data_IF_731797683026
#
_entry.id   IF_731797683026
#
_cell.length_a   1.000
_cell.length_b   1.000
_cell.length_c   1.000
_cell.angle_alpha   90.00
_cell.angle_beta   90.00
_cell.angle_gamma   90.00
#
_symmetry.space_group_name_H-M   'P 1'
#
loop_
_entity.id
_entity.type
_entity.pdbx_description
1 polymer ?
#
# COMPACT_ATOMS: atom_id res chain seq x y z
N UNK A 1 -24.73 -10.73 18.30
CA UNK A 1 -23.81 -9.78 19.49
C UNK A 1 -23.10 -10.77 20.29
N UNK A 2 -21.84 -10.59 20.05
CA UNK A 2 -20.95 -11.47 21.28
C UNK A 2 -20.69 -11.01 22.89
N UNK A 3 -20.48 -11.54 23.81
CA UNK A 3 -20.32 -11.45 25.00
C UNK A 3 -19.15 -10.24 25.25
N UNK A 4 -18.75 -9.09 25.87
CA UNK A 4 -18.20 -8.81 25.74
C UNK A 4 -16.70 -8.88 25.99
N UNK A 5 -16.17 -9.95 26.42
CA UNK A 5 -14.91 -11.14 26.73
C UNK A 5 -14.80 -11.20 25.42
N UNK A 6 -15.55 -12.08 25.00
CA UNK A 6 -15.31 -12.64 23.52
C UNK A 6 -14.94 -11.62 22.42
N UNK A 7 -15.39 -10.38 22.27
CA UNK A 7 -15.26 -9.30 21.45
C UNK A 7 -13.59 -8.88 21.74
N UNK A 8 -13.52 -8.98 23.28
CA UNK A 8 -12.08 -8.31 23.28
C UNK A 8 -11.48 -9.28 22.99
N UNK A 9 -11.55 -10.58 23.53
CA UNK A 9 -10.33 -11.33 23.11
C UNK A 9 -9.89 -11.51 21.27
N UNK A 10 -11.25 -11.88 20.51
CA UNK A 10 -11.17 -11.50 19.02
C UNK A 10 -10.34 -10.20 18.75
N UNK A 11 -11.15 -9.18 19.03
CA UNK A 11 -10.07 -7.90 18.91
C UNK A 11 -8.41 -8.09 18.80
N UNK A 12 -7.90 -8.82 20.23
CA UNK A 12 -6.41 -9.06 20.30
C UNK A 12 -6.29 -10.17 19.07
N UNK A 13 -6.94 -11.00 19.51
CA UNK A 13 -6.75 -11.69 18.20
C UNK A 13 -5.83 -11.45 16.78
N UNK A 14 -7.70 -10.82 16.30
CA UNK A 14 -7.51 -9.85 15.09
C UNK A 14 -5.74 -8.91 14.77
N UNK A 15 -5.50 -8.44 15.82
CA UNK A 15 -4.39 -7.36 15.92
C UNK A 15 -4.37 -6.03 15.20
N UNK A 16 -6.12 -5.64 14.84
CA UNK A 16 -6.40 -4.01 14.03
C UNK A 16 -5.76 -3.20 14.74
N UNK A 17 -4.92 -2.38 13.71
CA UNK A 17 -4.81 -0.91 15.21
C UNK A 17 -6.03 -0.45 14.88
N UNK A 18 -6.48 0.31 15.93
CA UNK A 18 -7.69 1.49 16.06
C UNK A 18 -8.82 0.76 15.51
N UNK A 19 -9.06 -0.47 15.91
CA UNK A 19 -10.34 -1.12 15.46
C UNK A 19 -10.66 -2.09 17.02
N UNK A 20 -12.14 -2.60 16.55
CA UNK A 20 -12.36 -3.41 17.52
C UNK A 20 -13.27 -4.53 17.10
N UNK A 21 -13.74 -5.86 17.18
CA UNK A 21 -14.57 -6.58 16.97
C UNK A 21 -15.98 -6.10 17.79
N UNK A 22 -16.97 -6.34 17.46
CA UNK A 22 -18.06 -6.12 17.22
C UNK A 22 -18.90 -7.81 17.68
N UNK A 23 -18.80 -8.05 16.47
CA UNK A 23 -19.33 -9.27 15.95
C UNK A 23 -18.78 -9.88 15.03
N UNK A 24 -19.22 -11.59 15.30
CA UNK A 24 -18.47 -12.40 14.39
C UNK A 24 -19.75 -13.42 14.00
N UNK A 25 -19.31 -13.66 12.29
CA UNK A 25 -20.16 -14.90 11.94
C UNK A 25 -19.29 -15.81 10.80
N UNK A 26 -19.35 -17.06 11.05
CA UNK A 26 -18.94 -17.98 9.86
C UNK A 26 -19.93 -18.63 9.03
N UNK A 27 -20.17 -18.39 8.04
CA UNK A 27 -20.72 -18.95 6.77
C UNK A 27 -19.78 -20.49 6.46
N UNK A 28 -20.63 -21.10 6.48
CA UNK A 28 -19.99 -22.42 5.77
C UNK A 28 -19.79 -22.56 4.64
N UNK A 29 -18.08 -22.52 4.16
CA UNK A 29 -18.11 -22.88 2.50
C UNK A 29 -17.73 -21.19 2.01
N UNK A 30 -17.83 -20.32 2.83
CA UNK A 30 -18.19 -19.02 2.41
C UNK A 30 -16.77 -18.31 2.89
N UNK A 31 -16.72 -18.04 4.51
CA UNK A 31 -15.25 -17.74 5.38
C UNK A 31 -16.06 -17.12 6.81
N UNK A 32 -15.04 -16.61 7.40
CA UNK A 32 -14.97 -16.01 8.41
C UNK A 32 -15.21 -14.43 8.01
N UNK A 33 -16.34 -13.65 9.40
CA UNK A 33 -16.71 -12.38 8.85
C UNK A 33 -16.72 -11.66 9.91
N UNK A 34 -16.07 -10.75 10.17
CA UNK A 34 -15.97 -9.51 11.48
C UNK A 34 -16.80 -8.50 11.48
N UNK A 35 -17.80 -8.20 11.89
CA UNK A 35 -17.56 -6.38 11.84
C UNK A 35 -16.90 -5.99 13.15
N UNK A 36 -16.66 -4.54 12.83
CA UNK A 36 -15.09 -4.40 12.97
C UNK A 36 -15.58 -2.16 12.97
N UNK A 37 -15.32 -2.05 14.31
CA UNK A 37 -15.53 -0.67 14.25
C UNK A 37 -13.92 0.65 14.23
N UNK A 38 -14.12 1.37 14.14
CA UNK A 38 -13.08 2.35 14.42
C UNK A 38 -13.28 2.91 15.98
N UNK A 39 -12.24 2.88 16.58
CA UNK A 39 -11.90 3.05 17.76
C UNK A 39 -11.78 4.70 18.15
N UNK A 40 -11.57 5.40 16.48
CA UNK A 40 -11.31 6.93 17.14
C UNK A 40 -12.85 7.55 17.02
N UNK A 41 -13.25 8.79 17.82
CA UNK A 41 -14.22 9.30 17.81
C UNK A 41 -14.34 10.97 16.87
N UNK A 42 -13.19 10.89 16.21
CA UNK A 42 -13.19 12.06 14.89
C UNK A 42 -11.92 12.21 14.09
N UNK A 43 -12.35 12.06 13.00
CA UNK A 43 -11.15 12.30 11.40
C UNK A 43 -10.72 13.65 11.31
N UNK A 44 -9.17 13.76 11.01
CA UNK A 44 -8.69 15.10 10.47
C UNK A 44 -9.06 15.38 9.09
N UNK A 45 -9.65 16.00 8.82
CA UNK A 45 -9.60 16.76 7.48
C UNK A 45 -8.44 16.70 6.79
N UNK A 46 -8.25 15.64 5.30
CA UNK A 46 -7.07 15.97 4.61
C UNK A 46 -6.76 17.33 4.02
N UNK A 47 -7.85 18.38 3.81
CA UNK A 47 -7.20 19.41 2.96
C UNK A 47 -7.43 20.79 4.19
N UNK A 48 -7.74 20.68 5.31
CA UNK A 48 -7.70 21.74 6.08
C UNK A 48 -6.91 21.54 7.30
N UNK A 49 -6.73 20.36 7.35
CA UNK A 49 -5.90 19.60 9.16
C UNK A 49 -7.27 19.51 10.42
N UNK A 50 -8.23 20.61 10.16
CA UNK A 50 -9.30 20.62 11.32
C UNK A 50 -9.98 19.16 10.99
N UNK A 51 -9.75 18.70 12.60
CA UNK A 51 -10.52 17.78 13.03
C UNK A 51 -12.58 17.92 13.23
N UNK A 52 -12.63 16.81 12.58
CA UNK A 52 -14.42 16.36 12.75
C UNK A 52 -15.17 15.44 13.69
N UNK A 53 -15.90 15.68 14.44
CA UNK A 53 -16.89 14.98 15.03
C UNK A 53 -18.17 14.40 14.46
N UNK A 54 -18.21 15.90 13.33
CA UNK A 54 -19.52 15.60 12.62
C UNK A 54 -20.16 14.53 11.35
N UNK A 55 -20.34 13.77 12.03
CA UNK A 55 -20.87 12.49 10.92
C UNK A 55 -22.01 12.85 10.10
N UNK A 56 -21.08 12.49 8.78
CA UNK A 56 -22.10 13.24 7.68
C UNK A 56 -22.87 11.92 7.02
N UNK A 57 -22.11 10.61 6.96
CA UNK A 57 -22.70 9.48 6.45
C UNK A 57 -21.69 8.42 7.16
N UNK A 58 -22.34 7.01 7.14
CA UNK A 58 -21.32 5.91 7.74
C UNK A 58 -21.88 5.20 6.96
N UNK A 59 -21.33 4.21 6.03
CA UNK A 59 -21.51 3.17 4.66
C UNK A 59 -20.33 1.83 6.02
N UNK A 60 -21.19 0.85 5.25
CA UNK A 60 -20.53 -0.60 5.63
C UNK A 60 -20.03 -0.37 4.04
N UNK A 61 -18.26 -1.62 4.83
CA UNK A 61 -17.71 -2.07 3.23
C UNK A 61 -17.37 -3.23 3.92
N UNK A 62 -17.02 -4.38 2.79
CA UNK A 62 -16.54 -5.67 3.03
C UNK A 62 -14.91 -5.68 2.69
N UNK A 63 -14.29 -6.05 3.46
CA UNK A 63 -12.53 -5.56 3.70
C UNK A 63 -11.95 -7.17 3.69
N UNK A 64 -11.29 -7.77 2.18
CA UNK A 64 -10.52 -9.14 2.67
C UNK A 64 -9.40 -8.76 3.34
N UNK A 65 -9.04 -9.56 4.27
CA UNK A 65 -7.98 -10.11 5.16
C UNK A 65 -7.63 -11.25 5.05
N UNK A 66 -6.28 -11.59 5.94
CA UNK A 66 -5.38 -12.75 5.63
C UNK A 66 -6.22 -13.74 6.32
N UNK A 67 -6.49 -14.70 5.47
CA UNK A 67 -7.30 -15.89 5.63
C UNK A 67 -6.54 -16.73 6.57
N UNK A 68 -7.69 -17.23 7.20
CA UNK A 68 -7.78 -18.48 8.44
C UNK A 68 -7.83 -19.52 8.73
N UNK A 69 -6.77 -20.42 8.30
CA UNK A 69 -6.77 -21.86 8.01
C UNK A 69 -7.66 -22.01 6.85
N UNK A 70 -7.47 -22.08 6.35
CA UNK A 70 -7.92 -21.44 4.63
C UNK A 70 -9.37 -21.20 4.61
N UNK A 71 -9.88 -20.69 5.55
CA UNK A 71 -10.72 -19.50 5.18
C UNK A 71 -10.75 -18.35 5.12
N UNK A 72 -11.39 -17.94 4.10
CA UNK A 72 -11.52 -16.33 3.81
C UNK A 72 -11.65 -15.32 5.34
N UNK A 73 -11.39 -14.85 5.24
CA UNK A 73 -11.81 -13.36 6.07
C UNK A 73 -11.92 -12.03 5.88
N UNK A 74 -13.15 -11.72 6.10
CA UNK A 74 -14.15 -10.23 5.53
C UNK A 74 -14.34 -9.59 6.76
N UNK A 75 -13.66 -8.11 6.75
CA UNK A 75 -13.97 -7.23 7.50
C UNK A 75 -15.06 -6.44 7.46
N UNK A 76 -15.93 -6.44 7.86
CA UNK A 76 -16.99 -5.48 7.60
C UNK A 76 -17.09 -4.30 8.49
N UNK A 77 -16.41 -3.07 7.66
CA UNK A 77 -15.82 -2.24 8.44
C UNK A 77 -17.36 -1.11 8.51
N UNK A 78 -17.14 -0.16 9.30
CA UNK A 78 -17.69 1.28 9.14
C UNK A 78 -16.78 2.50 8.41
N UNK A 79 -16.92 3.21 6.87
CA UNK A 79 -16.02 3.60 6.65
C UNK A 79 -17.13 5.16 6.52
N UNK A 80 -16.31 5.68 8.06
CA UNK A 80 -17.52 6.95 8.57
C UNK A 80 -16.98 7.80 7.92
N UNK A 81 -18.22 8.91 6.90
CA UNK A 81 -17.54 10.61 6.20
C UNK A 81 -18.10 11.26 6.88
N UNK A 82 -17.09 12.20 7.23
CA UNK A 82 -17.09 13.69 8.24
C UNK A 82 -17.62 14.46 6.86
N UNK A 83 -18.22 15.49 7.59
CA UNK A 83 -18.55 16.99 7.62
C UNK A 83 -17.33 17.87 7.86
N UNK A 84 -16.69 18.43 7.28
CA UNK A 84 -15.41 19.64 7.98
C UNK A 84 -16.38 20.88 7.66
N UNK A 85 -16.14 21.47 9.45
CA UNK A 85 -17.13 22.78 9.57
C UNK A 85 -15.28 23.69 9.10
N UNK A 86 -14.19 23.20 8.71
CA UNK A 86 -13.24 24.27 8.33
C UNK A 86 -13.47 24.53 7.11
N UNK A 87 -13.32 23.72 6.23
CA UNK A 87 -13.67 23.84 4.43
C UNK A 87 -14.94 24.00 4.21
N UNK A 88 -16.25 23.25 4.78
CA UNK A 88 -17.54 23.08 4.36
C UNK A 88 -18.00 21.83 3.72
N UNK A 89 -16.99 21.01 3.39
CA UNK A 89 -16.76 19.78 2.48
C UNK A 89 -16.48 18.55 3.23
N UNK A 90 -17.22 17.37 2.58
CA UNK A 90 -17.00 15.81 3.06
C UNK A 90 -15.41 15.19 2.97
N UNK A 91 -15.36 14.46 3.56
CA UNK A 91 -14.12 13.42 3.99
C UNK A 91 -14.70 12.36 4.26
N UNK A 92 -13.92 11.50 3.67
CA UNK A 92 -13.87 9.75 4.28
C UNK A 92 -13.16 9.67 5.77
N UNK A 93 -13.05 9.28 6.32
CA UNK A 93 -12.34 8.58 7.29
C UNK A 93 -11.45 7.31 6.73
N UNK A 94 -9.95 7.99 7.39
CA UNK A 94 -8.95 6.77 6.66
C UNK A 94 -8.43 5.97 8.26
N UNK A 95 -8.72 4.48 7.15
CA UNK A 95 -8.25 3.37 8.51
C UNK A 95 -6.68 3.01 8.42
N UNK A 96 -6.26 2.93 9.18
CA UNK A 96 -4.78 2.94 9.03
C UNK A 96 -4.21 1.73 8.41
N UNK A 97 -5.45 0.36 8.80
CA UNK A 97 -4.87 -0.35 8.45
C UNK A 97 -5.08 -1.08 6.66
N UNK A 98 -5.88 -0.10 6.33
CA UNK A 98 -6.43 -0.04 4.76
C UNK A 98 -6.01 0.72 3.60
N UNK A 99 -5.35 0.91 2.63
CA UNK A 99 -5.19 1.76 1.53
C UNK A 99 -6.13 2.89 1.00
N UNK A 100 -6.03 4.06 1.01
CA UNK A 100 -7.25 4.64 0.01
C UNK A 100 -7.65 3.73 -0.75
N UNK A 101 -8.98 4.05 -1.21
CA UNK A 101 -9.75 3.01 -2.20
C UNK A 101 -9.80 1.51 -2.66
N UNK A 102 -9.25 0.89 -1.58
CA UNK A 102 -9.08 -0.42 -1.52
C UNK A 102 -9.93 -1.26 -0.71
N UNK A 103 -9.98 -2.54 -0.61
CA UNK A 103 -10.94 -3.37 -0.45
C UNK A 103 -10.13 -4.68 0.94
N UNK A 104 -8.75 -4.27 0.59
CA UNK A 104 -8.04 -5.37 1.41
C UNK A 104 -7.61 -4.49 2.49
N UNK A 105 -6.92 -5.40 3.25
CA UNK A 105 -5.96 -4.92 4.67
C UNK A 105 -4.76 -4.43 3.83
N UNK A 106 -3.44 -3.68 4.24
CA UNK A 106 -2.40 -3.84 3.84
C UNK A 106 -1.62 -5.04 4.42
N UNK A 107 -2.16 -5.41 5.13
CA UNK A 107 -0.96 -6.87 6.15
C UNK A 107 -1.19 -7.76 4.84
N UNK A 108 -2.47 -7.61 4.16
CA UNK A 108 -2.76 -9.01 3.08
C UNK A 108 -2.24 -8.61 1.96
N UNK A 109 -2.47 -7.21 1.22
CA UNK A 109 -1.36 -6.95 0.27
C UNK A 109 0.20 -7.13 0.54
N UNK A 110 0.57 -6.67 1.90
CA UNK A 110 2.30 -7.46 1.68
C UNK A 110 2.44 -8.87 1.62
N UNK A 111 1.36 -10.01 2.17
CA UNK A 111 1.64 -10.98 2.13
C UNK A 111 1.69 -11.49 0.78
N UNK A 112 1.00 -10.73 0.47
CA UNK A 112 0.44 -11.32 -1.31
C UNK A 112 1.99 -11.15 -2.75
N UNK A 113 2.68 -9.57 -1.92
CA UNK A 113 3.34 -8.96 -3.04
C UNK A 113 4.74 -10.15 -2.52
N UNK A 114 4.43 -10.36 -1.27
CA UNK A 114 5.79 -11.29 -0.74
C UNK A 114 6.00 -12.63 -1.60
N UNK A 115 4.77 -12.88 -1.96
CA UNK A 115 4.45 -14.82 -2.55
C UNK A 115 4.76 -13.81 -3.52
N UNK A 116 4.67 -13.39 -4.45
CA UNK A 116 4.77 -13.02 -5.99
C UNK A 116 6.41 -12.54 -6.10
N UNK A 117 7.47 -12.30 -5.18
CA UNK A 117 8.38 -12.08 -4.96
C UNK A 117 9.29 -13.77 -5.83
N UNK A 118 8.29 -14.57 -5.24
CA UNK A 118 9.66 -16.18 -5.10
C UNK A 118 8.34 -16.91 -6.33
N UNK A 119 7.42 -16.24 -7.16
CA UNK A 119 6.38 -17.20 -7.86
C UNK A 119 5.90 -15.99 -8.88
N UNK A 120 5.05 -16.91 -9.64
CA UNK A 120 4.38 -16.32 -10.90
C UNK A 120 2.80 -15.40 -10.23
N UNK A 121 2.80 -14.23 -10.73
CA UNK A 121 1.11 -13.69 -10.32
C UNK A 121 0.11 -14.95 -10.26
N UNK A 122 -0.16 -15.61 -11.87
CA UNK A 122 -0.72 -16.01 -12.07
C UNK A 122 -1.01 -17.60 -10.82
N UNK A 123 0.26 -17.89 -10.64
CA UNK A 123 0.10 -19.07 -9.74
C UNK A 123 0.05 -18.48 -8.36
N UNK A 124 0.34 -16.89 -7.87
CA UNK A 124 -0.62 -16.43 -6.72
C UNK A 124 -1.94 -16.88 -6.88
N UNK A 125 -2.13 -16.09 -7.93
CA UNK A 125 -3.79 -15.82 -8.39
C UNK A 125 -4.30 -17.39 -7.86
N UNK A 126 -3.93 -18.74 -8.68
CA UNK A 126 -4.19 -19.69 -8.30
C UNK A 126 -4.10 -20.44 -6.75
N UNK A 127 -2.93 -19.92 -6.39
CA UNK A 127 -3.36 -20.79 -4.91
C UNK A 127 -4.28 -19.58 -3.93
N UNK A 128 -4.40 -18.69 -4.14
CA UNK A 128 -5.12 -17.33 -3.35
C UNK A 128 -6.57 -17.55 -3.49
N UNK A 129 -6.95 -17.88 -4.77
CA UNK A 129 -8.10 -17.48 -5.49
C UNK A 129 -8.73 -15.91 -5.85
N UNK A 130 -7.25 -14.77 -5.89
CA UNK A 130 -7.38 -13.47 -6.46
C UNK A 130 -7.18 -13.57 -7.80
N UNK A 131 -7.94 -12.57 -8.16
CA UNK A 131 -7.50 -12.02 -9.72
C UNK A 131 -6.03 -11.35 -10.03
N UNK A 132 -5.54 -11.93 -10.91
CA UNK A 132 -4.44 -11.37 -11.47
C UNK A 132 -4.06 -9.96 -11.33
N UNK A 133 -5.83 -9.23 -11.74
CA UNK A 133 -5.61 -7.85 -11.75
C UNK A 133 -5.65 -7.53 -9.98
N UNK A 134 -6.29 -7.71 -9.45
CA UNK A 134 -5.90 -7.10 -8.25
C UNK A 134 -4.43 -7.38 -7.51
N UNK A 135 -3.76 -8.44 -7.79
CA UNK A 135 -2.50 -8.71 -7.72
C UNK A 135 -1.26 -8.07 -8.07
N UNK A 136 -1.59 -7.49 -9.07
CA UNK A 136 -0.93 -6.15 -10.09
C UNK A 136 -0.80 -4.79 -9.38
N UNK A 137 -2.56 -4.87 -9.14
CA UNK A 137 -2.63 -3.75 -8.13
C UNK A 137 -1.96 -3.70 -6.73
N UNK A 138 -2.30 -4.73 -6.13
CA UNK A 138 -1.24 -4.59 -4.78
C UNK A 138 0.26 -4.52 -4.87
N UNK A 139 0.66 -4.88 -6.23
CA UNK A 139 2.52 -4.58 -6.72
C UNK A 139 2.61 -3.05 -7.04
N UNK A 140 1.39 -2.67 -7.70
CA UNK A 140 1.92 -1.50 -8.10
C UNK A 140 1.96 -0.82 -6.94
N UNK A 141 0.91 -0.53 -5.58
CA UNK A 141 0.62 0.07 -4.63
C UNK A 141 1.97 -0.06 -3.75
N UNK A 142 2.47 -0.83 -3.84
CA UNK A 142 3.81 -1.43 -3.47
C UNK A 142 5.17 -0.17 -3.68
N UNK A 143 5.01 -0.75 -5.41
CA UNK A 143 6.04 -0.43 -5.67
C UNK A 143 6.07 1.67 -5.61
N UNK A 144 4.99 1.95 -5.79
CA UNK A 144 4.41 3.30 -5.70
C UNK A 144 5.18 4.02 -4.23
N UNK A 145 5.12 3.40 -3.30
CA UNK A 145 5.81 3.73 -1.62
C UNK A 145 7.17 3.19 -2.17
N UNK A 146 7.69 2.62 -2.96
CA UNK A 146 9.17 2.89 -3.02
C UNK A 146 9.79 3.76 -3.64
N UNK A 147 8.89 4.56 -4.57
CA UNK A 147 9.41 5.82 -5.41
C UNK A 147 9.09 6.97 -4.82
N UNK A 148 8.11 7.03 -3.57
CA UNK A 148 8.33 8.51 -2.77
C UNK A 148 9.57 9.01 -2.44
N UNK A 149 10.72 8.13 -1.89
CA UNK A 149 11.56 8.41 -1.29
C UNK A 149 12.85 9.43 -2.30
N UNK A 150 12.84 10.02 -2.58
CA UNK A 150 13.80 10.92 -2.87
C UNK A 150 15.38 10.85 -1.94
N UNK A 151 16.23 10.37 -2.98
CA UNK A 151 17.41 9.98 -1.66
C UNK A 151 18.09 11.46 -1.55
N UNK A 152 17.99 11.53 -0.04
CA UNK A 152 19.01 12.80 0.94
C UNK A 152 20.15 12.69 0.49
N UNK A 153 21.39 13.66 0.08
CA UNK A 153 22.70 13.53 0.03
C UNK A 153 23.75 12.02 -0.17
N UNK A 154 22.61 12.07 -1.61
CA UNK A 154 23.03 11.46 -2.67
C UNK A 154 24.56 12.21 -2.92
N UNK A 155 25.44 11.26 -2.74
CA UNK A 155 27.07 11.40 -3.56
C UNK A 155 27.11 10.58 -4.85
N UNK A 156 27.41 9.78 -4.92
CA UNK A 156 27.23 8.56 -5.63
C UNK A 156 26.16 7.78 -6.58
N UNK A 157 26.17 8.17 -7.61
CA UNK A 157 24.85 7.15 -8.61
C UNK A 157 25.79 6.38 -9.49
N UNK A 158 25.19 5.11 -9.36
CA UNK A 158 25.09 4.48 -10.43
C UNK A 158 24.33 4.67 -11.61
N UNK A 159 24.65 4.25 -12.95
CA UNK A 159 23.66 4.19 -14.01
C UNK A 159 23.82 2.40 -14.84
N UNK A 160 22.97 1.83 -14.26
CA UNK A 160 22.81 0.57 -14.98
C UNK A 160 21.52 0.13 -16.00
N UNK A 161 21.79 -0.95 -16.97
CA UNK A 161 20.49 -1.17 -17.57
C UNK A 161 20.13 -2.58 -17.84
N UNK A 162 19.51 -2.81 -17.56
CA UNK A 162 18.48 -4.02 -17.17
C UNK A 162 18.09 -4.71 -18.49
N UNK A 163 17.92 -5.62 -18.52
CA UNK A 163 17.19 -6.43 -19.89
C UNK A 163 16.07 -6.63 -19.28
N UNK A 164 14.85 -6.49 -19.99
CA UNK A 164 13.36 -7.03 -19.84
C UNK A 164 13.58 -8.54 -20.00
N UNK A 165 13.44 -8.83 -21.17
CA UNK A 165 13.89 -10.21 -22.37
C UNK A 165 14.98 -10.00 -22.68
N UNK A 166 15.79 -11.46 -22.42
CA UNK A 166 17.30 -11.22 -23.07
C UNK A 166 16.89 -11.19 -24.86
N UNK A 167 17.36 -10.27 -25.25
CA UNK A 167 17.25 -10.36 -26.80
C UNK A 167 16.51 -9.80 -27.71
N UNK A 168 15.09 -8.93 -26.79
CA UNK A 168 13.94 -8.38 -27.22
C UNK A 168 14.10 -7.12 -27.73
N UNK A 169 15.51 -6.81 -26.90
CA UNK A 169 15.82 -5.12 -27.33
C UNK A 169 15.13 -4.10 -26.75
N UNK A 170 14.35 -4.26 -25.52
CA UNK A 170 13.64 -3.67 -24.67
C UNK A 170 14.68 -3.63 -23.17
N UNK A 171 14.87 -2.74 -22.73
CA UNK A 171 16.35 -2.13 -21.40
C UNK A 171 15.21 -0.89 -20.62
N UNK A 172 15.19 -1.36 -19.42
CA UNK A 172 15.37 -0.19 -18.37
C UNK A 172 16.83 0.02 -18.18
N UNK A 173 16.69 1.51 -18.00
CA UNK A 173 17.68 2.39 -17.13
C UNK A 173 17.59 1.68 -15.60
N UNK A 174 18.75 1.68 -14.76
CA UNK A 174 18.71 1.89 -13.11
C UNK A 174 19.48 3.09 -12.83
N UNK A 175 18.75 3.85 -11.93
CA UNK A 175 19.78 4.29 -11.03
C UNK A 175 19.87 3.81 -9.66
N UNK A 176 21.06 4.06 -9.24
CA UNK A 176 21.26 3.20 -8.14
C UNK A 176 22.43 4.14 -7.15
N UNK A 177 21.64 3.92 -5.56
CA UNK A 177 22.62 4.86 -5.00
C UNK A 177 23.69 4.40 -4.62
N UNK A 178 25.44 4.14 -4.89
CA UNK A 178 26.62 3.66 -4.66
C UNK A 178 26.96 3.17 -3.57
N UNK A 179 26.72 3.96 -2.68
CA UNK A 179 26.54 4.28 -0.68
C UNK A 179 25.63 3.19 -0.12
N UNK A 180 24.16 3.04 -0.37
CA UNK A 180 23.59 1.91 0.04
C UNK A 180 23.29 0.98 -0.61
N UNK A 181 23.56 0.87 -1.87
CA UNK A 181 23.61 -0.67 -3.10
C UNK A 181 22.06 -0.51 -3.54
N UNK A 182 21.09 0.54 -2.85
CA UNK A 182 19.52 0.86 -3.44
C UNK A 182 18.95 0.85 -4.66
N UNK A 183 18.26 0.88 -5.41
CA UNK A 183 17.62 1.22 -6.62
C UNK A 183 17.02 2.82 -6.31
N UNK A 184 17.08 3.46 -6.60
CA UNK A 184 16.44 4.86 -6.75
C UNK A 184 15.40 5.24 -7.62
N UNK A 185 15.61 4.68 -9.31
CA UNK A 185 14.50 4.67 -10.05
C UNK A 185 15.00 4.10 -11.27
N UNK A 186 13.70 3.35 -11.81
CA UNK A 186 13.48 2.86 -13.29
C UNK A 186 13.46 3.95 -14.28
N UNK A 187 14.09 3.59 -15.09
CA UNK A 187 14.02 4.48 -16.38
C UNK A 187 13.15 3.72 -17.89
N UNK A 188 11.96 4.19 -18.23
CA UNK A 188 11.53 3.26 -19.10
C UNK A 188 11.95 3.54 -20.43
N UNK A 189 13.24 4.34 -20.73
CA UNK A 189 13.76 4.00 -22.46
C UNK A 189 15.07 4.83 -21.95
N UNK A 190 16.21 4.76 -23.21
CA UNK A 190 17.10 5.72 -23.21
C UNK A 190 17.43 6.73 -23.34
N UNK A 191 15.68 7.98 -23.55
CA UNK A 191 15.64 9.21 -23.61
C UNK A 191 15.99 9.24 -21.40
N UNK A 192 16.99 10.32 -21.50
CA UNK A 192 16.94 10.96 -20.19
C UNK A 192 15.77 11.90 -19.97
N UNK A 193 15.01 11.77 -19.27
CA UNK A 193 13.65 12.96 -18.75
C UNK A 193 14.63 14.06 -19.05
N UNK A 194 13.30 14.94 -19.53
CA UNK A 194 13.68 16.31 -19.49
C UNK A 194 13.78 17.00 -18.95
N UNK A 195 14.88 18.00 -19.02
CA UNK A 195 15.82 18.58 -17.91
C UNK A 195 15.45 19.67 -17.38
N UNK A 196 14.11 19.26 -16.37
CA UNK A 196 13.71 20.44 -15.63
C UNK A 196 13.61 19.59 -14.30
N UNK A 197 14.41 20.23 -13.24
CA UNK A 197 14.69 19.70 -11.70
C UNK A 197 15.17 18.42 -11.65
N UNK A 198 16.70 18.69 -11.50
CA UNK A 198 17.57 18.64 -10.88
C UNK A 198 18.78 19.42 -11.50
N UNK A 199 18.93 20.82 -11.06
CA UNK A 199 19.85 21.76 -10.88
C UNK A 199 21.40 21.19 -9.82
N UNK A 200 22.07 20.55 -10.26
CA UNK A 200 23.04 20.61 -9.26
C UNK A 200 23.56 21.64 -8.77
N UNK A 201 23.89 21.75 -7.53
CA UNK A 201 24.79 22.89 -7.09
C UNK A 201 26.34 23.11 -7.56
N UNK A 202 26.38 24.47 -7.62
CA UNK A 202 27.83 24.73 -8.61
C UNK A 202 28.83 23.83 -8.60
N UNK A 203 29.35 22.87 -9.23
CA UNK A 203 30.01 21.87 -9.82
C UNK A 203 31.42 21.96 -9.25
N UNK A 204 32.50 20.68 -9.09
CA UNK A 204 33.44 20.53 -8.68
C UNK A 204 33.79 20.24 -9.85
N UNK A 205 34.88 20.45 -10.28
CA UNK A 205 35.65 19.88 -11.61
C UNK A 205 36.15 18.03 -11.86
N UNK A 206 35.40 17.21 -11.84
CA UNK A 206 36.13 16.22 -11.68
C UNK A 206 36.08 15.63 -13.09
N UNK A 207 37.21 14.76 -13.27
CA UNK A 207 38.18 14.38 -14.65
C UNK A 207 37.38 12.86 -14.81
N UNK A 208 36.70 12.48 -15.37
CA UNK A 208 36.43 11.17 -15.87
C UNK A 208 37.02 10.77 -16.62
N UNK A 209 38.21 9.34 -16.18
CA UNK A 209 38.76 8.72 -17.11
C UNK A 209 37.80 7.31 -17.43
N UNK A 210 37.02 7.19 -18.47
CA UNK A 210 36.77 6.01 -19.00
C UNK A 210 37.43 5.26 -19.11
N UNK A 211 37.24 3.89 -17.77
CA UNK A 211 38.25 2.50 -18.57
C UNK A 211 36.89 2.04 -19.25
N UNK A 212 37.67 1.57 -20.98
CA UNK A 212 37.26 0.75 -21.43
C UNK A 212 35.25 0.70 -21.50
#
# INVERSE_FOLDING_TARGET
MLLQSQASQLTELLGLPEAKVEDMTIIDGVGVFFVVRSTRRDAECPRCGKRSRHLHTNNGYDIEDLPWNDQSVVLRVNRRQFWCEGCGEVFSEELVFVNKRRLYTKRLANQIVGQVLGSSIRSVAARTGMSEEQIETMLKDAGEAYLLETPEGLKYLGIDEIAVVKGQGKYYGVLVNLETHQPITLLPSRSPPPATAVTPPSRPRYRYSITI
#
